data_IF_755821520616
#
_entry.id   IF_755821520616
#
_cell.length_a   1.000
_cell.length_b   1.000
_cell.length_c   1.000
_cell.angle_alpha   90.00
_cell.angle_beta   90.00
_cell.angle_gamma   90.00
#
_symmetry.space_group_name_H-M   'P 1'
#
loop_
_entity.id
_entity.type
_entity.pdbx_description
1 polymer ?
#
# COMPACT_ATOMS: atom_id res chain seq x y z
N UNK A 1 16.41 -7.67 -2.51
CA UNK A 1 16.67 -8.18 -3.87
C UNK A 1 15.48 -7.50 -4.45
N UNK A 2 15.32 -7.42 -5.93
CA UNK A 2 13.96 -7.37 -6.93
C UNK A 2 13.39 -8.36 -7.02
N UNK A 3 12.06 -7.97 -6.94
CA UNK A 3 10.90 -8.97 -7.33
C UNK A 3 11.48 -9.53 -8.87
N UNK A 4 10.49 -11.03 -8.63
CA UNK A 4 11.37 -11.74 -9.88
C UNK A 4 10.51 -10.96 -10.97
N UNK A 5 10.47 -11.25 -12.42
CA UNK A 5 9.96 -11.00 -13.38
C UNK A 5 8.45 -11.46 -13.32
N UNK A 6 8.15 -12.71 -13.16
CA UNK A 6 7.43 -13.51 -12.88
C UNK A 6 6.85 -13.91 -11.42
N UNK A 7 5.75 -13.64 -11.30
CA UNK A 7 5.32 -14.24 -9.87
C UNK A 7 4.05 -15.26 -9.72
N UNK A 8 4.68 -16.27 -9.04
CA UNK A 8 3.16 -17.26 -9.03
C UNK A 8 2.85 -17.56 -7.81
N UNK A 9 1.36 -17.04 -7.43
CA UNK A 9 0.23 -17.31 -6.29
C UNK A 9 0.05 -18.62 -6.27
N UNK A 10 0.51 -18.91 -4.74
CA UNK A 10 0.63 -20.91 -4.81
C UNK A 10 -0.28 -20.83 -3.19
N UNK A 11 -0.84 -19.67 -2.65
CA UNK A 11 -2.23 -19.82 -1.80
C UNK A 11 -3.58 -19.78 -2.78
N UNK A 12 -4.26 -19.49 -1.87
CA UNK A 12 -5.76 -19.71 -1.94
C UNK A 12 -6.12 -18.24 -2.16
N UNK A 13 -7.55 -18.26 -3.18
CA UNK A 13 -8.01 -17.41 -3.54
C UNK A 13 -8.96 -16.73 -2.56
N UNK A 14 -8.96 -15.77 -1.46
CA UNK A 14 -9.99 -15.55 -0.96
C UNK A 14 -11.09 -13.87 -1.62
N UNK A 15 -12.45 -14.68 -2.22
CA UNK A 15 -13.44 -14.38 -2.56
C UNK A 15 -14.11 -13.13 -1.19
N UNK A 16 -13.90 -12.22 -0.75
CA UNK A 16 -14.45 -11.39 -0.25
C UNK A 16 -16.63 -11.18 -0.84
N UNK A 17 -16.89 -12.48 -0.70
CA UNK A 17 -18.78 -12.06 -1.11
C UNK A 17 -19.31 -11.89 -0.05
N UNK A 18 -20.55 -11.41 -0.38
CA UNK A 18 -21.93 -10.58 0.27
C UNK A 18 -22.66 -11.91 0.87
N UNK A 19 -22.21 -13.66 0.25
CA UNK A 19 -22.48 -14.60 1.08
C UNK A 19 -21.73 -14.62 2.12
N UNK A 20 -22.46 -14.19 3.60
CA UNK A 20 -21.23 -14.87 4.71
C UNK A 20 -21.02 -16.39 4.98
N UNK A 21 -22.19 -17.02 4.56
CA UNK A 21 -21.80 -18.40 4.59
C UNK A 21 -21.15 -18.69 4.22
N UNK A 22 -20.65 -18.67 2.35
CA UNK A 22 -19.65 -18.83 1.95
C UNK A 22 -18.34 -18.24 2.17
N UNK A 23 -18.27 -17.52 2.67
CA UNK A 23 -17.19 -16.30 3.39
C UNK A 23 -16.82 -17.11 4.61
N UNK A 24 -17.70 -17.25 5.36
CA UNK A 24 -17.29 -18.52 6.61
C UNK A 24 -16.18 -19.89 5.81
N UNK A 25 -16.99 -20.72 5.11
CA UNK A 25 -16.70 -21.74 4.58
C UNK A 25 -15.24 -21.53 3.99
N UNK A 26 -14.60 -20.48 3.04
CA UNK A 26 -13.65 -20.23 2.54
C UNK A 26 -12.79 -19.88 3.95
N UNK A 27 -12.92 -19.37 4.42
CA UNK A 27 -12.39 -19.05 5.93
C UNK A 27 -11.89 -20.52 6.56
N UNK A 28 -13.33 -21.70 6.56
CA UNK A 28 -12.41 -23.00 7.00
C UNK A 28 -12.10 -23.98 6.42
N UNK A 29 -11.25 -23.48 4.97
CA UNK A 29 -10.32 -24.10 4.26
C UNK A 29 -10.92 -24.68 3.08
N UNK A 30 -12.04 -24.25 2.60
CA UNK A 30 -13.11 -24.29 0.92
C UNK A 30 -12.26 -22.95 0.18
N UNK A 31 -11.88 -24.07 -0.67
CA UNK A 31 -11.61 -23.14 -2.15
C UNK A 31 -13.04 -22.93 -3.14
N UNK A 32 -12.96 -21.59 -3.50
CA UNK A 32 -13.75 -21.56 -4.21
C UNK A 32 -13.72 -21.28 -5.77
N UNK A 33 -14.45 -22.14 -6.71
CA UNK A 33 -13.91 -21.76 -8.37
C UNK A 33 -13.72 -20.07 -9.28
N UNK A 34 -13.77 -19.84 -9.52
CA UNK A 34 -13.82 -18.36 -10.08
C UNK A 34 -15.29 -18.11 -10.58
N UNK A 35 -16.23 -17.53 -10.78
CA UNK A 35 -17.62 -17.44 -10.51
C UNK A 35 -18.05 -15.99 -11.22
N UNK A 36 -17.82 -15.34 -12.54
CA UNK A 36 -17.86 -14.43 -12.78
C UNK A 36 -19.39 -13.48 -12.25
N UNK A 37 -19.94 -14.43 -12.15
CA UNK A 37 -22.06 -13.68 -11.51
C UNK A 37 -21.81 -13.51 -9.79
N UNK A 38 -20.58 -14.29 -9.12
CA UNK A 38 -20.85 -14.03 -7.75
C UNK A 38 -20.77 -12.92 -7.29
N UNK A 39 -21.54 -12.18 -6.40
CA UNK A 39 -21.75 -10.79 -5.67
C UNK A 39 -20.38 -10.75 -4.35
N UNK A 40 -19.59 -9.58 -5.00
CA UNK A 40 -18.71 -8.96 -4.23
C UNK A 40 -19.08 -7.71 -3.35
N UNK A 41 -18.25 -8.12 -2.38
CA UNK A 41 -18.43 -6.82 -0.97
C UNK A 41 -18.07 -5.38 -1.97
N UNK A 42 -18.58 -4.90 -2.46
CA UNK A 42 -18.43 -3.20 -2.57
C UNK A 42 -18.18 -2.40 -1.43
N UNK A 43 -17.41 -0.64 -1.20
CA UNK A 43 -17.19 -0.10 -0.59
C UNK A 43 -16.42 -0.41 1.15
N UNK A 44 -15.48 -1.60 1.04
CA UNK A 44 -14.53 -2.33 1.97
C UNK A 44 -14.05 -1.02 2.27
N UNK A 45 -14.38 -0.45 3.79
CA UNK A 45 -13.37 0.80 4.04
C UNK A 45 -12.31 0.49 5.04
N UNK A 46 -11.20 1.50 5.19
CA UNK A 46 -9.88 1.03 5.79
C UNK A 46 -10.69 0.75 7.85
N UNK A 47 -11.53 1.23 8.18
CA UNK A 47 -12.15 0.77 8.89
C UNK A 47 -12.45 -0.58 9.62
N UNK A 48 -13.24 -1.23 7.79
CA UNK A 48 -13.28 -2.41 7.98
C UNK A 48 -12.05 -3.68 7.96
N UNK A 49 -10.93 -2.92 7.24
CA UNK A 49 -10.00 -3.94 7.51
C UNK A 49 -9.18 -3.61 8.31
N UNK A 50 -8.96 -2.67 9.11
CA UNK A 50 -8.27 -2.55 10.72
C UNK A 50 -8.81 -1.06 11.25
N UNK A 51 -9.84 -1.59 11.80
CA UNK A 51 -10.88 -0.73 13.28
C UNK A 51 -10.04 0.05 14.26
N UNK A 52 -10.21 1.49 14.23
CA UNK A 52 -9.07 2.04 14.76
C UNK A 52 -8.65 1.44 16.64
N UNK A 53 -9.45 0.62 16.73
CA UNK A 53 -8.39 -0.15 17.84
C UNK A 53 -7.15 -0.89 17.75
N UNK A 54 -7.10 -1.43 16.24
CA UNK A 54 -6.31 -2.40 15.94
C UNK A 54 -5.22 -1.22 15.37
N UNK A 55 -5.19 0.21 14.70
CA UNK A 55 -3.76 0.48 14.48
C UNK A 55 -3.70 1.10 15.60
N UNK A 56 -3.47 0.54 16.93
CA UNK A 56 -2.87 0.86 17.98
C UNK A 56 -1.56 -0.15 17.59
N UNK A 57 -1.41 -1.24 17.15
CA UNK A 57 -0.50 -2.23 16.37
C UNK A 57 0.29 -1.40 15.05
N UNK A 58 1.75 -1.45 15.21
CA UNK A 58 2.46 -0.80 14.24
C UNK A 58 3.19 -2.08 13.90
N UNK A 59 3.41 -2.72 14.08
CA UNK A 59 4.32 -3.94 13.51
C UNK A 59 3.41 -5.38 12.25
N UNK A 60 3.95 -6.02 12.56
CA UNK A 60 3.60 -7.30 12.26
C UNK A 60 2.09 -7.89 12.78
N UNK A 61 2.28 -7.69 13.68
CA UNK A 61 0.60 -7.66 15.03
C UNK A 61 -0.45 -7.66 14.17
N UNK A 62 -0.60 -6.30 12.96
CA UNK A 62 -1.54 -5.93 12.58
C UNK A 62 -2.33 -6.92 11.40
N UNK A 63 -1.64 -7.75 11.07
CA UNK A 63 -1.51 -9.10 10.18
C UNK A 63 -2.34 -10.48 10.97
N UNK A 64 -2.53 -10.43 12.43
CA UNK A 64 -3.71 -10.88 13.35
C UNK A 64 -4.92 -10.10 12.97
N UNK A 65 -5.27 -9.02 12.78
CA UNK A 65 -6.50 -8.43 13.50
C UNK A 65 -7.01 -8.04 11.85
N UNK A 66 -6.33 -8.46 10.31
CA UNK A 66 -6.80 -7.88 9.24
C UNK A 66 -8.52 -8.25 9.26
N UNK A 67 -9.04 -7.67 8.60
CA UNK A 67 -10.69 -7.53 8.16
C UNK A 67 -11.34 -7.83 9.67
N UNK A 68 -11.21 -8.06 10.99
CA UNK A 68 -11.99 -8.25 11.86
C UNK A 68 -12.74 -7.22 12.34
N UNK A 69 -13.13 -5.92 11.44
CA UNK A 69 -14.28 -4.55 11.07
C UNK A 69 -15.01 -5.23 10.07
N UNK A 70 -14.73 -5.85 9.18
CA UNK A 70 -15.70 -6.33 7.80
C UNK A 70 -16.74 -7.08 8.43
N UNK A 71 -18.19 -5.88 7.89
CA UNK A 71 -19.29 -6.40 8.33
C UNK A 71 -19.51 -7.87 7.52
N UNK A 72 -20.62 -7.93 8.43
CA UNK A 72 -21.31 -9.50 8.50
C UNK A 72 -20.53 -10.70 9.61
N UNK A 73 -18.95 -10.27 9.98
CA UNK A 73 -18.56 -10.70 11.15
C UNK A 73 -18.32 -12.13 10.97
N UNK A 74 -17.58 -12.13 9.60
CA UNK A 74 -16.85 -13.32 9.33
C UNK A 74 -15.58 -13.73 10.00
N UNK A 75 -14.94 -12.38 10.11
CA UNK A 75 -13.36 -12.90 10.53
C UNK A 75 -12.66 -12.26 11.50
N UNK A 76 -12.50 -13.13 12.36
CA UNK A 76 -11.82 -12.91 13.89
C UNK A 76 -10.58 -12.98 13.83
N UNK A 77 -9.49 -13.28 14.81
CA UNK A 77 -8.40 -13.01 15.49
C UNK A 77 -7.66 -14.41 14.55
N UNK A 78 -7.00 -13.88 13.90
CA UNK A 78 -5.77 -14.77 12.60
C UNK A 78 -6.77 -15.27 11.54
N UNK A 79 -8.05 -15.04 11.55
CA UNK A 79 -8.39 -15.45 10.14
C UNK A 79 -8.05 -15.30 8.61
N UNK A 80 -7.78 -14.28 8.45
CA UNK A 80 -6.62 -13.78 7.08
C UNK A 80 -5.06 -14.86 7.30
N UNK A 81 -4.42 -14.31 8.15
CA UNK A 81 -3.56 -15.36 8.78
C UNK A 81 -3.74 -16.51 8.56
N UNK A 82 -4.25 -17.32 9.09
CA UNK A 82 -4.60 -18.84 9.10
C UNK A 82 -5.02 -19.46 7.74
N UNK A 83 -5.28 -18.52 7.20
CA UNK A 83 -6.49 -18.81 5.78
C UNK A 83 -5.34 -19.39 5.03
N UNK A 84 -4.23 -19.28 4.59
CA UNK A 84 -3.26 -19.21 3.43
C UNK A 84 -3.79 -18.89 2.17
N UNK A 85 -4.20 -17.44 2.48
CA UNK A 85 -4.69 -16.88 1.14
C UNK A 85 -3.21 -16.00 0.39
N UNK A 86 -3.29 -15.88 -0.66
CA UNK A 86 -2.29 -15.31 -1.74
C UNK A 86 -3.03 -14.29 -2.33
N UNK A 87 -3.64 -14.46 -2.62
CA UNK A 87 -5.05 -13.23 -3.36
C UNK A 87 -6.51 -13.29 -2.50
N UNK A 88 -6.55 -11.58 -2.26
CA UNK A 88 -8.05 -11.36 -2.21
C UNK A 88 -8.98 -10.47 -3.36
N UNK A 89 -9.97 -11.06 -3.14
CA UNK A 89 -10.87 -10.38 -4.95
C UNK A 89 -12.28 -9.58 -4.16
N UNK A 90 -12.13 -8.72 -4.49
CA UNK A 90 -13.43 -7.65 -3.73
C UNK A 90 -14.66 -6.71 -4.76
N UNK A 91 -15.35 -6.69 -4.53
CA UNK A 91 -16.10 -5.93 -5.28
C UNK A 91 -15.37 -4.33 -5.75
N UNK A 92 -16.39 -3.17 -5.54
CA UNK A 92 -16.12 -1.55 -5.76
C UNK A 92 -15.02 -1.20 -4.81
N UNK A 93 -14.58 0.29 -5.26
CA UNK A 93 -14.28 0.94 -3.65
C UNK A 93 -13.65 0.33 -2.16
N UNK A 94 -12.67 -0.80 -3.29
CA UNK A 94 -11.75 -1.16 -2.14
C UNK A 94 -10.60 0.07 -1.03
N UNK A 95 -10.31 -0.27 0.02
CA UNK A 95 -9.84 0.67 0.72
C UNK A 95 -10.02 2.29 0.92
N UNK A 96 -11.43 2.14 0.97
CA UNK A 96 -12.44 3.50 0.90
C UNK A 96 -12.29 4.21 2.43
N UNK A 97 -12.30 5.32 2.65
CA UNK A 97 -12.45 6.31 3.96
C UNK A 97 -11.02 6.90 4.40
N UNK A 98 -10.65 6.80 5.10
CA UNK A 98 -8.98 7.44 5.85
C UNK A 98 -7.69 6.79 5.43
N UNK A 99 -6.48 7.31 5.07
CA UNK A 99 -5.75 6.98 4.35
C UNK A 99 -5.00 6.39 5.71
N UNK A 100 -5.04 5.52 5.94
CA UNK A 100 -4.41 3.96 7.19
C UNK A 100 -3.40 3.17 6.05
N UNK A 101 -2.07 3.00 6.22
CA UNK A 101 -1.16 2.35 5.48
C UNK A 101 -1.57 0.91 6.27
N UNK A 102 -2.11 0.83 7.85
CA UNK A 102 -2.13 -0.12 8.41
C UNK A 102 -3.33 -1.17 8.16
N UNK A 103 -4.34 -0.53 6.97
CA UNK A 103 -5.43 -1.50 6.70
C UNK A 103 -4.14 -2.61 5.09
N UNK A 104 -3.61 -2.10 4.27
CA UNK A 104 -2.66 -2.81 3.42
C UNK A 104 -1.84 -3.41 3.94
N UNK A 105 -0.89 -3.06 5.03
CA UNK A 105 -0.03 -3.98 6.17
C UNK A 105 -0.76 -5.03 6.39
N UNK A 106 -2.29 -4.51 7.16
CA UNK A 106 -2.27 -6.05 7.61
C UNK A 106 -2.43 -7.01 6.55
N UNK A 107 -3.18 -6.77 5.57
CA UNK A 107 -3.29 -7.63 4.27
C UNK A 107 -2.13 -8.39 4.00
N UNK A 108 -1.26 -7.62 4.02
CA UNK A 108 0.44 -7.95 3.63
C UNK A 108 0.44 -9.23 4.55
N UNK A 109 0.77 -8.46 5.61
CA UNK A 109 1.20 -9.54 6.96
C UNK A 109 0.46 -10.33 7.24
N UNK A 110 -0.82 -10.55 6.73
CA UNK A 110 -1.74 -11.67 7.15
C UNK A 110 -1.64 -13.06 6.13
N UNK A 111 -0.10 -12.61 5.06
CA UNK A 111 -0.02 -13.56 3.88
C UNK A 111 -0.80 -12.82 2.92
N UNK A 112 -1.04 -11.93 1.91
CA UNK A 112 -1.69 -11.59 1.10
C UNK A 112 -0.81 -11.09 0.09
N UNK A 113 -0.52 -11.47 -1.07
CA UNK A 113 0.34 -10.74 -1.98
C UNK A 113 -0.11 -9.71 -3.11
N UNK A 114 -1.34 -10.33 -3.11
CA UNK A 114 -2.30 -9.61 -4.58
C UNK A 114 -3.65 -9.33 -3.80
N UNK A 115 -4.19 -7.85 -4.19
CA UNK A 115 -5.27 -7.56 -4.27
C UNK A 115 -6.18 -7.27 -5.22
N UNK A 116 -7.33 -8.30 -5.83
CA UNK A 116 -8.03 -7.70 -7.16
C UNK A 116 -9.13 -7.36 -6.81
N UNK A 117 -9.58 -5.91 -7.13
CA UNK A 117 -11.12 -5.25 -6.79
C UNK A 117 -11.42 -4.85 -8.28
N UNK A 118 -12.61 -4.67 -8.04
CA UNK A 118 -13.85 -3.84 -9.21
C UNK A 118 -12.97 -2.29 -9.40
N UNK A 119 -12.79 -1.77 -8.71
CA UNK A 119 -11.96 -0.76 -8.15
C UNK A 119 -11.05 -0.49 -6.86
N UNK A 120 -10.19 0.23 -6.91
CA UNK A 120 -9.32 0.19 -5.68
C UNK A 120 -9.55 1.48 -5.84
N UNK A 121 -9.28 2.58 -4.44
CA UNK A 121 -9.00 3.67 -3.70
C UNK A 121 -7.66 4.14 -3.73
N UNK A 122 -7.90 5.38 -4.31
CA UNK A 122 -6.60 5.87 -4.94
C UNK A 122 -5.14 5.54 -4.07
N UNK A 123 -5.45 5.92 -2.55
CA UNK A 123 -4.29 5.89 -1.85
C UNK A 123 -4.50 4.60 -0.96
N UNK A 124 -5.05 3.76 -0.98
CA UNK A 124 -5.17 2.25 -0.90
C UNK A 124 -4.30 1.49 -1.94
N UNK A 125 -4.41 2.19 -2.96
CA UNK A 125 -3.58 1.27 -3.84
C UNK A 125 -2.02 1.96 -4.07
N UNK A 126 -1.25 3.27 -3.53
CA UNK A 126 -0.32 3.66 -3.50
C UNK A 126 0.24 3.14 -2.28
N UNK A 127 -0.85 3.20 -1.22
CA UNK A 127 -0.26 2.57 -0.20
C UNK A 127 0.62 0.92 -0.15
N UNK A 128 -0.40 0.14 -1.00
CA UNK A 128 -0.44 -1.24 -1.22
C UNK A 128 1.15 -1.31 -1.94
N UNK A 129 1.25 -0.39 -3.00
CA UNK A 129 2.42 -0.52 -3.98
C UNK A 129 3.77 -0.12 -3.06
N UNK A 130 3.52 0.97 -2.69
CA UNK A 130 4.77 1.18 -1.13
C UNK A 130 4.85 0.35 -0.40
N UNK A 131 4.36 -0.44 0.26
CA UNK A 131 4.79 -1.53 0.86
C UNK A 131 5.07 -2.79 -0.15
N UNK A 132 4.74 -3.01 -1.40
CA UNK A 132 5.01 -4.25 -2.12
C UNK A 132 3.70 -4.96 -2.09
N UNK A 133 2.49 -4.34 -1.79
CA UNK A 133 1.42 -5.58 -2.14
C UNK A 133 0.88 -5.10 -3.42
N UNK A 134 0.82 -6.40 -4.17
CA UNK A 134 0.12 -5.80 -5.49
C UNK A 134 -1.59 -6.02 -5.19
N UNK A 135 -1.62 -4.95 -6.59
CA UNK A 135 -2.86 -4.28 -6.65
C UNK A 135 -3.72 -4.87 -8.15
N UNK A 136 -4.46 -5.12 -8.98
CA UNK A 136 -4.68 -5.14 -9.79
C UNK A 136 -6.54 -5.10 -10.04
N UNK A 137 -6.74 -4.08 -10.83
CA UNK A 137 -8.49 -4.36 -11.55
C UNK A 137 -8.47 -5.60 -12.81
N UNK A 138 -7.79 -6.20 -12.91
CA UNK A 138 -8.32 -7.15 -14.59
C UNK A 138 -8.46 -8.47 -13.39
N UNK A 139 -9.83 -8.63 -13.47
CA UNK A 139 -10.24 -10.18 -13.06
C UNK A 139 -9.96 -11.49 -14.22
N UNK A 140 -9.42 -11.28 -14.94
CA UNK A 140 -8.90 -12.20 -15.98
C UNK A 140 -7.60 -12.51 -15.52
N UNK A 141 -7.21 -12.45 -14.38
CA UNK A 141 -5.57 -12.77 -13.76
C UNK A 141 -6.34 -13.66 -12.39
N UNK A 142 -7.22 -13.98 -12.20
CA UNK A 142 -8.30 -14.81 -11.59
C UNK A 142 -8.34 -16.29 -12.09
N UNK A 143 -8.41 -16.74 -13.36
CA UNK A 143 -8.37 -18.01 -14.01
C UNK A 143 -7.07 -18.29 -14.33
N UNK A 144 -6.46 -17.56 -14.62
CA UNK A 144 -4.54 -17.68 -14.53
C UNK A 144 -4.32 -18.30 -13.34
N UNK A 145 -4.19 -17.47 -12.48
CA UNK A 145 -4.08 -17.56 -11.06
C UNK A 145 -4.33 -19.21 -10.79
N UNK A 146 -5.62 -19.31 -10.92
CA UNK A 146 -6.28 -20.41 -10.09
C UNK A 146 -5.72 -21.71 -11.14
N UNK A 147 -5.05 -21.79 -12.35
CA UNK A 147 -4.55 -22.12 -13.23
C UNK A 147 -2.85 -22.67 -12.62
N UNK A 148 -2.51 -22.02 -11.83
CA UNK A 148 -1.38 -21.89 -10.97
C UNK A 148 0.05 -21.04 -12.39
N UNK A 149 -1.03 -20.50 -13.35
CA UNK A 149 0.00 -19.72 -14.14
C UNK A 149 1.11 -18.75 -13.41
N UNK A 150 2.66 -18.16 -13.74
CA UNK A 150 3.42 -17.35 -13.83
C UNK A 150 2.92 -16.45 -13.93
N UNK A 151 2.15 -15.43 -13.15
CA UNK A 151 2.30 -13.91 -13.84
C UNK A 151 3.28 -13.38 -13.69
N UNK A 152 3.11 -12.32 -15.45
CA UNK A 152 4.25 -11.47 -15.61
C UNK A 152 4.31 -10.45 -14.16
N UNK A 153 5.31 -9.62 -14.02
CA UNK A 153 5.44 -8.39 -13.50
C UNK A 153 4.14 -7.19 -14.00
N UNK A 154 4.74 -6.91 -14.74
CA UNK A 154 3.73 -5.98 -16.23
C UNK A 154 2.57 -6.06 -16.06
N UNK A 155 1.76 -6.97 -15.16
CA UNK A 155 0.04 -7.34 -15.24
C UNK A 155 -0.12 -6.20 -13.79
N UNK A 156 0.89 -5.76 -13.23
CA UNK A 156 0.98 -4.96 -12.49
C UNK A 156 1.20 -3.60 -11.85
N UNK A 157 1.67 -3.08 -13.57
CA UNK A 157 2.48 -1.96 -13.88
C UNK A 157 1.81 -1.40 -14.78
N UNK A 158 0.61 -1.97 -15.47
CA UNK A 158 -0.29 -1.09 -16.56
C UNK A 158 -0.62 0.35 -15.99
N UNK A 159 -0.66 1.31 -16.97
CA UNK A 159 -1.08 2.89 -16.63
C UNK A 159 -0.44 3.00 -15.47
N UNK A 160 0.52 2.49 -14.72
CA UNK A 160 1.39 3.53 -13.61
C UNK A 160 2.64 4.11 -14.46
N UNK A 161 2.82 5.35 -14.05
CA UNK A 161 3.56 6.05 -14.20
C UNK A 161 5.19 5.65 -14.10
N UNK A 162 6.16 5.61 -14.69
CA UNK A 162 7.67 4.74 -14.95
C UNK A 162 8.17 4.79 -13.00
N UNK A 163 7.89 5.83 -12.49
CA UNK A 163 8.74 5.65 -10.91
C UNK A 163 7.75 4.70 -10.04
N UNK A 164 6.40 4.95 -10.02
CA UNK A 164 5.50 3.95 -9.52
C UNK A 164 5.36 2.72 -10.37
N UNK A 165 5.72 2.28 -11.60
CA UNK A 165 6.06 1.20 -12.29
C UNK A 165 7.36 0.04 -11.08
N UNK A 166 8.50 1.01 -11.49
CA UNK A 166 9.72 0.50 -10.74
C UNK A 166 9.63 0.64 -9.45
N UNK A 167 9.03 1.02 -8.31
CA UNK A 167 8.61 0.91 -7.01
C UNK A 167 7.92 -0.66 -7.46
N UNK A 168 6.31 -0.76 -7.87
CA UNK A 168 6.45 -2.15 -7.89
C UNK A 168 7.30 -3.25 -7.94
N UNK A 169 7.79 -3.07 -9.19
CA UNK A 169 8.94 -4.27 -9.53
C UNK A 169 10.53 -3.84 -8.35
N UNK A 170 10.54 -3.39 -7.64
CA UNK A 170 11.54 -3.29 -6.67
C UNK A 170 10.96 -3.76 -5.62
N UNK A 171 9.56 -3.99 -5.29
CA UNK A 171 9.31 -4.96 -4.37
C UNK A 171 8.63 -3.59 -2.84
N UNK A 172 8.65 -2.53 -3.53
CA UNK A 172 8.00 -1.57 -2.56
C UNK A 172 8.95 -0.41 -2.40
N UNK A 173 8.79 0.83 -1.77
CA UNK A 173 9.22 2.08 -1.81
C UNK A 173 10.40 2.40 -1.17
N UNK A 174 10.78 0.87 0.28
CA UNK A 174 12.04 0.75 0.25
C UNK A 174 12.75 0.01 -0.26
N UNK A 175 12.54 -1.10 -0.87
CA UNK A 175 13.23 -1.69 -1.57
C UNK A 175 13.60 -0.71 -2.86
N UNK A 176 13.02 0.26 -3.79
CA UNK A 176 13.41 0.78 -4.61
C UNK A 176 14.23 2.09 -4.15
N UNK A 177 14.10 2.51 -2.87
CA UNK A 177 15.31 3.55 -2.45
C UNK A 177 16.23 3.34 -1.77
N UNK A 178 16.48 1.87 -1.39
CA UNK A 178 17.79 1.02 -1.39
C UNK A 178 18.68 1.01 -2.67
N UNK A 179 17.58 0.83 -3.79
CA UNK A 179 18.20 0.39 -4.79
C UNK A 179 18.69 1.56 -5.89
N UNK A 180 18.39 2.78 -5.37
CA UNK A 180 18.36 4.25 -5.63
C UNK A 180 19.56 4.62 -5.03
N UNK A 181 19.95 4.62 -3.81
CA UNK A 181 20.59 5.16 -2.84
C UNK A 181 22.69 4.08 -3.46
N UNK A 182 22.19 2.51 -3.66
CA UNK A 182 22.76 1.94 -4.22
C UNK A 182 23.42 2.65 -5.65
N UNK A 183 23.15 3.00 -6.13
CA UNK A 183 23.50 4.01 -7.55
C UNK A 183 22.93 2.67 -9.20
N UNK A 184 22.07 1.85 -8.60
CA UNK A 184 21.50 0.58 -9.34
C UNK A 184 19.94 1.11 -9.99
N UNK A 185 19.35 2.06 -9.86
CA UNK A 185 18.05 2.97 -9.95
C UNK A 185 18.50 4.38 -10.36
N UNK A 186 17.79 5.23 -11.43
CA UNK A 186 17.91 6.81 -11.54
C UNK A 186 16.62 6.80 -11.74
N UNK A 187 15.73 7.36 -11.31
CA UNK A 187 14.33 7.70 -11.85
C UNK A 187 14.99 8.96 -13.00
N UNK A 188 14.20 9.15 -13.93
CA UNK A 188 14.41 9.91 -15.24
C UNK A 188 13.41 11.27 -14.84
N UNK A 189 13.83 12.72 -14.89
CA UNK A 189 13.22 13.56 -15.05
C UNK A 189 12.38 13.65 -15.97
N UNK A 190 11.36 14.42 -15.97
CA UNK A 190 10.30 14.87 -17.07
C UNK A 190 11.31 15.90 -17.99
N UNK A 191 10.36 15.28 -19.19
CA UNK A 191 11.34 15.90 -20.48
C UNK A 191 10.24 17.24 -20.72
N UNK A 192 9.42 17.80 -19.88
CA UNK A 192 8.26 18.80 -20.46
C UNK A 192 9.13 20.29 -20.68
N UNK A 193 8.87 20.46 -21.90
CA UNK A 193 9.82 21.86 -22.51
C UNK A 193 9.29 23.11 -21.98
N UNK A 194 9.36 23.98 -21.42
CA UNK A 194 9.29 25.85 -21.17
C UNK A 194 7.98 25.35 -21.54
N UNK A 195 6.73 26.02 -20.65
CA UNK A 195 5.50 26.40 -21.09
C UNK A 195 5.02 26.85 -19.97
N UNK A 196 3.66 27.96 -20.20
CA UNK A 196 3.11 27.99 -19.04
C UNK A 196 2.40 27.20 -17.92
N UNK A 197 2.85 27.90 -16.78
CA UNK A 197 2.81 27.10 -15.56
C UNK A 197 1.44 27.48 -14.49
N UNK A 198 0.85 26.71 -13.93
CA UNK A 198 -0.15 27.25 -12.50
C UNK A 198 1.03 27.15 -11.58
N UNK A 199 0.67 27.87 -10.46
CA UNK A 199 1.10 28.51 -9.16
C UNK A 199 1.71 26.77 -8.70
N UNK A 200 0.94 25.42 -8.73
CA UNK A 200 0.89 24.48 -8.47
C UNK A 200 2.47 23.60 -8.87
N UNK A 201 2.28 23.79 -10.44
CA UNK A 201 3.04 23.31 -11.37
C UNK A 201 5.03 23.91 -11.00
N UNK A 202 4.64 25.32 -10.58
CA UNK A 202 5.93 26.02 -10.53
C UNK A 202 6.30 25.43 -9.16
N UNK A 203 5.62 25.61 -8.10
CA UNK A 203 6.24 25.23 -7.09
C UNK A 203 7.04 23.56 -7.24
N UNK A 204 6.09 22.63 -8.05
CA UNK A 204 6.75 21.15 -8.23
C UNK A 204 8.51 21.49 -8.81
N UNK A 205 8.00 22.44 -10.26
CA UNK A 205 9.33 22.53 -10.74
C UNK A 205 10.07 22.83 -9.80
N UNK A 206 10.26 24.07 -8.95
CA UNK A 206 11.04 24.50 -8.50
C UNK A 206 11.88 23.67 -7.37
N UNK A 207 11.23 22.22 -6.83
CA UNK A 207 11.48 21.81 -5.69
C UNK A 207 11.59 20.27 -6.65
N UNK A 208 11.85 19.87 -7.58
CA UNK A 208 12.34 18.60 -8.11
C UNK A 208 13.40 18.34 -7.82
N UNK A 209 13.59 17.02 -7.79
CA UNK A 209 15.46 16.80 -7.46
C UNK A 209 15.71 16.27 -8.66
N UNK A 210 17.09 17.21 -9.10
CA UNK A 210 17.90 16.62 -10.09
C UNK A 210 19.00 15.67 -9.38
N UNK A 211 19.54 16.31 -8.94
CA UNK A 211 20.59 15.16 -7.84
C UNK A 211 20.40 15.35 -6.46
N UNK A 212 20.15 14.54 -5.85
CA UNK A 212 19.58 14.41 -4.69
C UNK A 212 21.56 14.60 -3.95
N UNK A 213 21.98 13.78 -4.15
CA UNK A 213 22.99 13.98 -3.22
C UNK A 213 24.14 15.63 -3.69
N UNK A 214 24.14 15.73 -4.66
CA UNK A 214 24.35 17.09 -4.82
C UNK A 214 23.39 18.50 -4.39
N UNK A 215 22.34 18.04 -3.88
CA UNK A 215 21.50 18.79 -3.25
C UNK A 215 20.76 19.62 -4.51
N UNK A 216 20.60 19.32 -5.83
CA UNK A 216 20.43 20.28 -6.87
C UNK A 216 18.93 19.74 -7.05
N UNK A 217 18.34 21.11 -7.12
CA UNK A 217 17.34 21.05 -7.13
C UNK A 217 16.40 21.71 -8.65
N UNK A 218 14.99 22.03 -8.59
CA UNK A 218 14.59 22.12 -10.00
C UNK A 218 14.57 22.28 -11.34
N UNK A 219 13.58 21.98 -12.25
CA UNK A 219 13.46 22.08 -14.01
C UNK A 219 12.43 22.76 -14.48
N UNK A 220 13.38 23.04 -15.78
CA UNK A 220 12.35 24.24 -16.38
C UNK A 220 10.41 24.77 -16.56
N UNK A 221 10.21 22.79 -16.84
CA UNK A 221 8.70 23.09 -16.25
C UNK A 221 8.32 21.59 -15.68
N UNK A 222 6.93 21.35 -15.70
CA UNK A 222 6.08 20.08 -15.49
C UNK A 222 4.85 20.07 -15.81
N UNK A 223 4.20 19.36 -16.01
CA UNK A 223 2.94 19.19 -16.73
C UNK A 223 2.39 18.01 -15.68
N UNK A 224 0.92 17.68 -15.70
CA UNK A 224 0.15 16.57 -15.09
C UNK A 224 0.55 15.30 -16.17
N UNK A 225 0.60 14.38 -15.37
CA UNK A 225 1.40 13.23 -15.67
C UNK A 225 2.67 13.05 -15.45
N UNK A 226 3.92 13.78 -15.09
CA UNK A 226 4.76 14.04 -14.91
C UNK A 226 5.10 13.19 -13.29
N UNK A 227 6.09 12.41 -13.93
CA UNK A 227 6.71 11.37 -12.61
C UNK A 227 7.87 12.17 -12.25
N UNK A 228 7.97 12.16 -10.85
CA UNK A 228 9.51 12.61 -10.55
C UNK A 228 9.20 12.85 -8.84
N UNK A 229 10.60 12.88 -8.02
CA UNK A 229 10.95 13.42 -6.60
C UNK A 229 10.64 15.15 -6.39
N UNK A 230 10.40 15.35 -5.66
CA UNK A 230 10.02 16.71 -4.87
C UNK A 230 11.02 16.87 -3.56
N UNK A 231 11.61 17.47 -3.31
CA UNK A 231 12.38 18.19 -2.02
C UNK A 231 11.38 18.64 -1.21
N UNK A 232 10.53 17.89 0.45
CA UNK A 232 9.30 19.08 1.10
C UNK A 232 10.62 19.84 2.11
N UNK A 233 9.83 20.79 1.97
CA UNK A 233 10.58 22.09 3.25
C UNK A 233 10.23 21.65 4.53
N UNK A 234 8.85 21.16 4.65
CA UNK A 234 8.10 20.60 5.84
C UNK A 234 7.35 19.09 5.98
N UNK A 235 7.48 18.63 7.26
CA UNK A 235 7.09 17.14 6.94
C UNK A 235 6.58 16.89 8.11
N UNK A 236 5.39 16.16 8.81
CA UNK A 236 4.55 16.45 9.63
C UNK A 236 4.52 14.79 9.62
N UNK A 237 4.09 14.75 11.13
CA UNK A 237 3.53 13.18 11.73
C UNK A 237 2.62 13.37 12.74
N UNK A 238 1.84 12.65 13.29
CA UNK A 238 0.99 12.26 14.68
C UNK A 238 1.33 11.30 14.80
N UNK A 239 0.85 11.47 16.27
CA UNK A 239 1.09 10.14 17.38
C UNK A 239 0.62 8.68 16.55
N UNK A 240 -0.91 8.94 15.67
CA UNK A 240 -1.27 7.86 15.07
C UNK A 240 -0.58 7.03 13.99
N UNK A 241 0.80 7.76 13.24
CA UNK A 241 0.92 7.26 12.17
C UNK A 241 2.37 7.14 12.48
N UNK A 242 3.24 8.14 13.47
CA UNK A 242 4.40 7.96 13.71
C UNK A 242 5.34 6.41 13.96
N UNK A 243 4.40 5.71 15.04
CA UNK A 243 5.12 4.81 15.50
C UNK A 243 5.64 3.74 14.18
N UNK A 244 4.27 3.51 13.50
CA UNK A 244 4.09 2.82 12.39
C UNK A 244 4.92 2.90 11.19
N UNK A 245 5.37 4.69 10.85
CA UNK A 245 6.50 4.67 10.20
C UNK A 245 7.98 4.93 10.38
N UNK A 246 8.07 4.92 12.03
CA UNK A 246 9.29 4.40 12.59
C UNK A 246 9.38 2.98 12.05
N UNK A 247 8.71 2.08 12.49
CA UNK A 247 8.50 0.61 12.81
C UNK A 247 9.14 0.11 11.06
N UNK A 248 8.12 0.71 10.54
CA UNK A 248 8.59 0.27 8.29
C UNK A 248 9.97 0.88 7.92
N UNK A 249 10.24 2.06 8.58
CA UNK A 249 11.74 3.01 8.22
C UNK A 249 12.94 1.97 8.59
N UNK A 250 12.72 1.37 9.49
CA UNK A 250 13.45 0.90 10.40
C UNK A 250 13.74 -0.72 10.17
N UNK A 251 12.38 -1.07 9.37
CA UNK A 251 12.48 -2.72 8.84
C UNK A 251 12.98 -2.32 7.39
N UNK A 252 12.86 -1.19 7.18
CA UNK A 252 13.24 -0.77 5.55
C UNK A 252 14.60 -0.50 5.30
N UNK A 253 15.68 -0.10 6.45
CA UNK A 253 16.35 0.44 6.63
C UNK A 253 17.63 0.08 7.60
N UNK A 254 17.50 -0.59 8.45
CA UNK A 254 17.76 -1.37 9.30
C UNK A 254 17.60 -0.47 10.83
N UNK A 255 17.76 -1.13 11.95
CA UNK A 255 17.68 -0.44 13.37
C UNK A 255 18.25 0.67 13.80
N UNK A 256 19.15 1.03 13.02
CA UNK A 256 20.04 2.41 13.07
C UNK A 256 19.95 3.46 12.01
N UNK A 257 18.97 3.46 11.70
CA UNK A 257 18.17 4.30 10.45
C UNK A 257 18.18 5.77 10.80
N UNK A 258 18.50 6.60 10.49
CA UNK A 258 18.16 7.96 10.97
C UNK A 258 17.34 8.99 9.91
N UNK A 259 16.53 9.73 10.03
CA UNK A 259 16.02 10.56 9.57
C UNK A 259 16.77 11.47 8.70
N UNK A 260 17.25 11.95 7.46
CA UNK A 260 17.73 12.89 6.76
C UNK A 260 16.94 14.91 7.41
N UNK A 261 17.78 15.56 7.86
CA UNK A 261 16.77 17.08 8.13
C UNK A 261 15.80 16.79 9.01
N UNK A 262 16.32 16.56 10.52
CA UNK A 262 15.11 16.40 11.54
C UNK A 262 14.19 17.17 11.59
N UNK A 263 15.02 18.68 11.78
CA UNK A 263 14.78 19.65 11.49
C UNK A 263 13.65 20.04 11.04
N UNK A 264 13.28 19.87 9.77
CA UNK A 264 12.30 19.78 8.98
C UNK A 264 10.79 18.90 9.18
N UNK A 265 11.32 17.86 10.24
CA UNK A 265 10.27 16.75 11.02
C UNK A 265 9.18 17.62 11.85
N UNK A 266 8.25 17.17 12.03
CA UNK A 266 7.39 18.34 12.85
C UNK A 266 6.17 17.08 13.55
N UNK A 267 6.80 16.61 15.17
CA UNK A 267 5.78 15.71 15.50
C UNK A 267 4.69 15.82 16.57
N UNK A 268 3.65 15.87 16.37
CA UNK A 268 2.45 16.38 17.42
C UNK A 268 1.34 15.16 18.11
N UNK A 269 1.07 15.72 19.03
CA UNK A 269 -0.38 14.94 19.27
C UNK A 269 -1.49 15.67 18.89
N UNK A 270 -2.55 14.46 18.37
CA UNK A 270 -3.35 15.05 17.87
C UNK A 270 -4.99 14.09 18.42
N UNK A 271 -4.71 12.99 18.25
CA UNK A 271 -6.06 11.91 18.15
C UNK A 271 -6.23 11.40 19.52
N UNK A 272 -4.98 11.01 20.19
CA UNK A 272 -4.44 10.57 21.50
C UNK A 272 -4.19 11.40 22.58
N UNK A 273 -4.72 12.75 22.45
CA UNK A 273 -4.70 13.90 23.20
C UNK A 273 -5.08 13.83 24.47
N UNK A 274 -6.58 13.34 24.78
CA UNK A 274 -7.33 13.11 25.95
C UNK A 274 -6.88 11.84 26.13
N UNK A 275 -6.30 10.40 25.54
CA UNK A 275 -6.18 9.51 25.64
C UNK A 275 -6.79 8.91 27.27
N UNK A 276 -5.41 9.15 27.72
CA UNK A 276 -5.52 9.12 29.20
C UNK A 276 -6.86 9.68 30.08
N UNK A 277 -7.71 10.52 29.93
CA UNK A 277 -8.65 11.02 30.40
C UNK A 277 -9.94 10.17 30.14
N UNK A 278 -9.78 8.81 28.94
CA UNK A 278 -11.02 8.19 28.81
C UNK A 278 -11.12 6.94 28.90
N UNK A 279 -9.62 5.98 28.85
CA UNK A 279 -9.38 5.17 28.84
C UNK A 279 -8.72 5.09 30.11
N UNK A 280 -8.88 4.07 31.25
CA UNK A 280 -8.31 3.95 32.27
C UNK A 280 -7.46 3.03 32.05
N UNK A 281 -6.17 2.97 32.85
CA UNK A 281 -5.25 2.38 32.77
C UNK A 281 -4.90 1.00 32.77
N UNK A 282 -6.06 -0.17 33.05
CA UNK A 282 -6.34 -1.21 33.18
C UNK A 282 -6.76 -2.42 32.56
#
# INVERSE_FOLDING_TARGET
MARPDRIRFSGRILYLTEDVDLLKRQLAGEQLDYDPSRKLIDNISTDEITPGWVCFYYDETLGEFSMVGLRGGAFERNSLKNGGFDVIVSGKSKGCGSSRETAPYSELTGGVQLVIAESIEKIYGQNSQNIGLLTSTDFGLLPRIAAGEEIPIEEFTKGLDPISADIVKAGGLFAYNRMRMAGEIHPRLPETKKRPMTMVEKIIAAHAVVDAKAGTLGIEAVKPGDALFVRTDVRFSHEYVTPMADSLFRQGFGADATVSEPESVFTFRDHLTFLGDVMDEK
#
